data_IF_503920752596
#
_entry.id   IF_503920752596
#
_cell.length_a   1.000
_cell.length_b   1.000
_cell.length_c   1.000
_cell.angle_alpha   90.00
_cell.angle_beta   90.00
_cell.angle_gamma   90.00
#
_symmetry.space_group_name_H-M   'P 1'
#
loop_
_entity.id
_entity.type
_entity.pdbx_description
1 polymer ?
#
# COMPACT_ATOMS: atom_id res chain seq x y z
N UNK A 1 6.04 -22.20 -8.49
CA UNK A 1 5.34 -20.76 -9.26
C UNK A 1 6.13 -20.00 -9.15
N UNK A 2 6.98 -19.52 -10.27
CA UNK A 2 8.49 -18.52 -9.79
C UNK A 2 7.49 -16.98 -10.76
N UNK A 3 7.46 -15.68 -9.58
CA UNK A 3 7.40 -14.67 -10.29
C UNK A 3 8.16 -14.05 -10.65
N UNK A 4 9.82 -14.35 -10.35
CA UNK A 4 10.68 -13.97 -11.17
C UNK A 4 10.93 -14.05 -13.16
N UNK A 5 9.82 -14.90 -13.12
CA UNK A 5 9.99 -15.12 -14.52
C UNK A 5 9.16 -13.74 -15.54
N UNK A 6 8.38 -13.04 -14.63
CA UNK A 6 7.50 -11.83 -15.35
C UNK A 6 8.23 -10.65 -15.55
N UNK A 7 9.24 -10.12 -14.32
CA UNK A 7 10.37 -8.87 -14.99
C UNK A 7 11.06 -8.51 -15.99
N UNK A 8 11.04 -10.09 -16.64
CA UNK A 8 11.85 -10.07 -18.36
C UNK A 8 11.38 -9.82 -19.23
N UNK A 9 9.72 -10.41 -19.16
CA UNK A 9 8.90 -9.96 -20.12
C UNK A 9 8.42 -8.36 -20.39
N UNK A 10 8.77 -7.43 -19.76
CA UNK A 10 8.31 -5.83 -20.01
C UNK A 10 9.50 -5.51 -21.02
N UNK A 11 10.38 -6.08 -21.64
CA UNK A 11 11.10 -5.52 -22.55
C UNK A 11 10.93 -5.25 -23.76
N UNK A 12 9.62 -7.00 -23.98
CA UNK A 12 9.38 -6.67 -25.12
C UNK A 12 8.25 -6.64 -26.10
N UNK A 13 7.35 -5.81 -25.21
CA UNK A 13 6.06 -4.98 -25.40
C UNK A 13 6.36 -4.01 -25.31
N UNK A 14 6.79 -3.32 -26.78
CA UNK A 14 6.71 -2.13 -27.19
C UNK A 14 6.05 -2.04 -28.32
N UNK A 15 4.57 -1.91 -27.76
CA UNK A 15 3.35 -1.64 -28.75
C UNK A 15 1.89 -1.77 -27.64
N UNK A 16 1.89 -0.27 -26.67
CA UNK A 16 1.11 0.06 -25.94
C UNK A 16 1.05 1.64 -26.25
N UNK A 17 1.32 2.80 -27.51
CA UNK A 17 1.20 3.73 -27.49
C UNK A 17 -0.97 4.02 -26.79
N UNK A 18 -1.32 4.11 -25.59
CA UNK A 18 -2.45 4.39 -25.29
C UNK A 18 -2.73 5.71 -24.43
N UNK A 19 -3.10 6.81 -25.46
CA UNK A 19 -3.37 8.32 -25.19
C UNK A 19 -3.07 8.84 -24.18
N UNK A 20 -1.16 8.97 -24.08
CA UNK A 20 -0.52 9.81 -23.59
C UNK A 20 -0.37 10.89 -24.02
N UNK A 21 -0.84 12.38 -23.40
CA UNK A 21 -0.48 13.65 -24.36
C UNK A 21 0.37 13.49 -25.14
N UNK A 22 0.98 13.43 -25.93
CA UNK A 22 2.00 13.39 -27.29
C UNK A 22 3.02 14.50 -26.49
N UNK A 23 2.53 15.37 -25.49
CA UNK A 23 3.45 16.44 -25.02
C UNK A 23 4.13 16.26 -23.75
N UNK A 24 3.59 15.39 -22.72
CA UNK A 24 3.87 15.05 -21.79
C UNK A 24 5.15 14.22 -21.19
N UNK A 25 5.88 14.21 -20.53
CA UNK A 25 7.71 13.68 -20.56
C UNK A 25 7.30 12.16 -19.66
N UNK A 26 7.91 11.22 -19.61
CA UNK A 26 7.56 9.72 -18.72
C UNK A 26 7.56 10.16 -17.44
N UNK A 27 8.48 11.35 -16.83
CA UNK A 27 8.18 11.46 -15.45
C UNK A 27 7.00 12.42 -14.46
N UNK A 28 6.61 12.99 -15.75
CA UNK A 28 5.39 13.88 -15.73
C UNK A 28 4.39 12.79 -15.59
N UNK A 29 4.01 11.74 -16.63
CA UNK A 29 2.96 10.91 -16.49
C UNK A 29 3.23 9.98 -15.46
N UNK A 30 4.60 9.62 -14.84
CA UNK A 30 4.50 9.04 -13.54
C UNK A 30 4.11 9.25 -12.43
N UNK A 31 4.69 10.99 -12.71
CA UNK A 31 4.62 11.59 -11.36
C UNK A 31 2.91 11.94 -10.93
N UNK A 32 1.98 11.94 -12.25
CA UNK A 32 0.45 11.88 -12.21
C UNK A 32 0.09 10.15 -11.60
N UNK A 33 0.23 9.42 -12.22
CA UNK A 33 -0.07 8.22 -12.22
C UNK A 33 0.47 7.51 -10.37
N UNK A 34 1.97 8.19 -9.75
CA UNK A 34 1.86 7.95 -8.37
C UNK A 34 0.89 8.91 -7.63
N UNK A 35 0.81 10.26 -7.93
CA UNK A 35 0.00 10.51 -6.84
C UNK A 35 -1.52 10.40 -6.61
N UNK A 36 -1.61 9.72 -8.48
CA UNK A 36 -3.36 8.92 -8.16
C UNK A 36 -3.39 7.62 -7.54
N UNK A 37 -2.55 6.92 -7.31
CA UNK A 37 -1.80 5.85 -6.02
C UNK A 37 -1.98 6.36 -5.01
N UNK A 38 -1.51 7.46 -4.58
CA UNK A 38 -0.96 7.83 -3.16
C UNK A 38 -2.79 8.22 -3.05
N UNK A 39 -3.40 9.10 -3.45
CA UNK A 39 -4.43 9.49 -2.90
C UNK A 39 -5.53 8.35 -3.19
N UNK A 40 -5.38 7.25 -3.69
CA UNK A 40 -6.38 5.55 -3.94
C UNK A 40 -5.94 5.39 -2.35
N UNK A 41 -4.79 4.79 -1.93
CA UNK A 41 -4.31 4.03 -0.55
C UNK A 41 -5.09 4.75 0.73
N UNK A 42 -4.85 6.21 0.23
CA UNK A 42 -5.24 7.04 1.38
C UNK A 42 -6.93 7.05 1.51
N UNK A 43 -7.62 7.15 0.58
CA UNK A 43 -8.96 6.75 0.15
C UNK A 43 -9.82 5.26 0.89
N UNK A 44 -8.51 4.26 0.62
CA UNK A 44 -9.05 2.88 0.76
C UNK A 44 -8.50 2.65 2.70
N UNK A 45 -7.58 3.22 2.81
CA UNK A 45 -7.17 3.37 4.12
C UNK A 45 -8.50 3.75 5.17
N UNK A 46 -8.68 4.85 4.66
CA UNK A 46 -9.89 5.69 5.15
C UNK A 46 -11.20 4.94 5.46
N UNK A 47 -11.45 4.33 4.35
CA UNK A 47 -12.89 3.24 4.28
C UNK A 47 -12.48 2.31 5.44
N UNK A 48 -11.39 1.75 5.17
CA UNK A 48 -11.25 0.76 5.90
C UNK A 48 -11.58 0.85 7.66
N UNK A 49 -11.18 2.40 7.86
CA UNK A 49 -11.14 2.30 9.56
C UNK A 49 -12.75 2.43 9.59
N UNK A 50 -13.49 3.54 8.88
CA UNK A 50 -15.28 3.62 8.74
C UNK A 50 -15.73 2.04 8.78
N UNK A 51 -15.23 1.10 8.12
CA UNK A 51 -15.80 -0.16 8.06
C UNK A 51 -15.46 -1.03 9.14
N UNK A 52 -13.74 -0.58 10.17
CA UNK A 52 -13.99 -1.26 10.62
C UNK A 52 -14.35 -0.47 12.51
N UNK A 53 -14.94 0.70 12.22
CA UNK A 53 -15.89 1.44 13.51
C UNK A 53 -17.44 1.07 13.44
N UNK A 54 -17.64 0.72 12.23
CA UNK A 54 -19.17 0.14 11.64
C UNK A 54 -19.06 -1.02 12.50
N UNK A 55 -18.23 -2.40 12.21
CA UNK A 55 -18.28 -3.38 12.31
C UNK A 55 -18.02 -3.84 13.87
N UNK A 56 -17.68 -2.91 14.92
CA UNK A 56 -17.47 -2.75 16.42
C UNK A 56 -18.34 -2.07 17.22
N UNK A 57 -19.36 -1.60 16.35
CA UNK A 57 -20.56 -0.52 16.81
C UNK A 57 -20.15 0.61 17.44
N UNK A 58 -19.11 1.12 17.00
CA UNK A 58 -18.82 2.48 17.25
C UNK A 58 -19.56 3.56 16.29
N UNK A 59 -19.26 5.02 17.11
CA UNK A 59 -20.08 5.72 16.49
C UNK A 59 -19.46 6.50 14.92
N UNK A 60 -20.16 6.17 14.04
CA UNK A 60 -19.31 7.06 12.42
C UNK A 60 -20.02 8.09 12.47
N UNK A 61 -19.17 8.89 11.55
CA UNK A 61 -19.24 10.26 10.51
C UNK A 61 -20.08 9.78 9.18
N UNK A 62 -21.24 9.55 9.57
CA UNK A 62 -21.94 8.88 7.73
C UNK A 62 -21.92 9.84 6.96
N UNK A 63 -21.67 10.87 6.76
CA UNK A 63 -21.56 12.20 6.18
C UNK A 63 -19.66 11.75 5.33
N UNK A 64 -18.92 11.62 6.25
CA UNK A 64 -17.42 11.56 6.14
C UNK A 64 -17.37 10.33 5.23
N UNK A 65 -18.40 8.81 6.06
CA UNK A 65 -17.86 7.58 5.23
C UNK A 65 -18.94 7.71 3.83
N UNK A 66 -19.48 8.58 3.58
CA UNK A 66 -20.35 8.35 2.16
C UNK A 66 -19.43 9.43 1.39
N UNK A 67 -18.59 10.53 2.24
CA UNK A 67 -17.50 11.33 0.79
C UNK A 67 -16.41 10.07 0.71
N UNK A 68 -15.95 9.62 1.51
CA UNK A 68 -14.92 8.30 1.06
C UNK A 68 -15.68 7.40 -0.22
N UNK A 69 -16.68 6.54 0.41
CA UNK A 69 -17.19 6.11 -1.08
C UNK A 69 -17.10 6.63 -2.40
N UNK A 70 -17.54 7.95 -2.27
CA UNK A 70 -17.75 8.47 -3.33
C UNK A 70 -16.33 8.94 -4.01
N UNK A 71 -15.59 9.00 -3.34
CA UNK A 71 -14.39 9.46 -3.62
C UNK A 71 -13.67 7.90 -4.27
N UNK A 72 -13.94 6.80 -3.90
CA UNK A 72 -13.63 5.56 -4.03
C UNK A 72 -13.97 5.20 -5.57
N UNK A 73 -15.56 5.53 -5.46
CA UNK A 73 -16.16 5.66 -6.65
C UNK A 73 -15.32 6.56 -8.06
N UNK A 74 -15.41 8.02 -7.45
CA UNK A 74 -14.57 8.62 -8.56
C UNK A 74 -13.55 8.41 -9.12
N UNK A 75 -12.31 7.97 -8.32
CA UNK A 75 -11.51 6.75 -8.25
C UNK A 75 -11.26 5.58 -9.17
N UNK A 76 -12.47 4.46 -9.05
CA UNK A 76 -12.64 3.69 -10.14
C UNK A 76 -12.26 4.06 -11.73
N UNK A 77 -13.32 4.87 -11.74
CA UNK A 77 -13.49 5.46 -13.11
C UNK A 77 -12.19 6.27 -13.51
N UNK A 78 -11.59 6.81 -12.67
CA UNK A 78 -10.23 7.46 -13.38
C UNK A 78 -9.07 6.42 -13.73
N UNK A 79 -9.13 5.45 -12.99
CA UNK A 79 -8.22 4.68 -13.39
C UNK A 79 -7.32 3.96 -14.38
N UNK A 80 -8.41 4.08 -15.50
CA UNK A 80 -8.39 3.74 -16.86
C UNK A 80 -7.32 4.94 -17.63
N UNK A 81 -7.40 6.15 -17.57
CA UNK A 81 -6.88 7.30 -17.81
C UNK A 81 -4.83 6.98 -17.59
N UNK A 82 -4.69 6.11 -16.60
CA UNK A 82 -3.41 6.63 -16.07
C UNK A 82 -2.73 5.15 -16.48
N UNK A 83 -1.97 5.43 -18.10
CA UNK A 83 -1.46 4.04 -18.44
C UNK A 83 -0.07 3.92 -17.93
N UNK A 84 0.07 4.36 -16.95
CA UNK A 84 1.68 4.19 -16.76
C UNK A 84 1.18 3.04 -14.95
N UNK A 85 0.34 3.16 -14.77
CA UNK A 85 -0.45 1.95 -13.55
C UNK A 85 -0.11 0.61 -13.60
N UNK A 86 -0.15 0.48 -15.09
CA UNK A 86 -0.08 -1.05 -15.44
C UNK A 86 -0.61 -1.55 -16.80
N UNK A 87 -0.55 -2.83 -17.43
CA UNK A 87 -1.42 -3.12 -18.54
C UNK A 87 -2.83 -2.82 -18.74
N UNK A 88 -3.78 -2.85 -19.57
CA UNK A 88 -5.30 -2.56 -19.32
C UNK A 88 -5.59 -3.92 -18.56
N UNK A 89 -5.41 -4.57 -18.14
CA UNK A 89 -6.36 -5.76 -17.20
C UNK A 89 -5.85 -5.36 -15.98
N UNK A 90 -4.68 -4.95 -15.60
CA UNK A 90 -4.20 -4.95 -14.00
C UNK A 90 -5.60 -3.44 -14.31
N UNK A 91 -5.40 -2.62 -14.94
CA UNK A 91 -6.07 -1.58 -14.58
C UNK A 91 -7.70 -1.74 -14.66
N UNK A 92 -8.03 -2.75 -15.14
CA UNK A 92 -9.72 -2.91 -14.99
C UNK A 92 -9.59 -3.29 -13.73
N UNK A 93 -8.75 -4.55 -13.03
CA UNK A 93 -9.00 -5.15 -11.94
C UNK A 93 -8.86 -4.18 -10.75
N UNK A 94 -8.08 -3.09 -10.79
CA UNK A 94 -7.90 -2.02 -9.71
C UNK A 94 -9.26 -1.34 -10.14
N UNK A 95 -9.92 -0.95 -11.31
CA UNK A 95 -11.26 -0.38 -10.91
C UNK A 95 -12.26 -0.81 -10.36
N UNK A 96 -12.16 -2.31 -10.81
CA UNK A 96 -13.39 -2.59 -9.91
C UNK A 96 -13.56 -3.17 -8.55
N UNK A 97 -11.89 -3.37 -7.74
CA UNK A 97 -11.93 -3.13 -6.43
C UNK A 97 -12.42 -2.13 -6.11
N UNK A 98 -12.12 -1.10 -6.56
CA UNK A 98 -12.09 0.78 -6.15
C UNK A 98 -14.18 0.58 -5.97
N UNK A 99 -14.53 0.23 -7.48
CA UNK A 99 -15.95 0.20 -7.49
C UNK A 99 -16.52 -0.16 -6.35
N UNK A 100 -15.99 -2.30 -5.84
CA UNK A 100 -16.46 -2.94 -4.85
C UNK A 100 -16.23 -2.18 -3.40
N UNK A 101 -15.48 -1.43 -3.37
CA UNK A 101 -15.32 -0.60 -1.69
C UNK A 101 -16.32 -0.08 -1.62
N UNK A 102 -16.66 1.04 -2.97
CA UNK A 102 -17.81 2.28 -2.90
C UNK A 102 -19.19 1.61 -2.56
N UNK A 103 -18.87 0.51 -2.83
CA UNK A 103 -20.53 -0.25 -2.56
C UNK A 103 -20.79 -0.65 -1.44
N UNK A 104 -21.76 -0.17 -0.71
CA UNK A 104 -22.48 -0.99 0.65
C UNK A 104 -22.38 -2.79 0.40
N UNK A 105 -21.88 -3.46 0.90
CA UNK A 105 -21.47 -4.84 0.91
C UNK A 105 -22.14 -5.75 2.22
N UNK A 106 -23.18 -5.42 2.55
CA UNK A 106 -23.73 -5.67 3.90
C UNK A 106 -23.39 -6.81 4.34
N UNK A 107 -23.15 -8.13 3.48
CA UNK A 107 -23.32 -9.62 3.69
C UNK A 107 -21.94 -10.30 4.43
N UNK A 108 -20.43 -9.17 4.40
CA UNK A 108 -18.94 -9.54 5.09
C UNK A 108 -18.68 -9.54 6.42
N UNK A 109 -18.28 -10.86 6.96
CA UNK A 109 -17.73 -10.75 7.71
C UNK A 109 -16.34 -9.55 8.04
N UNK A 110 -16.09 -9.06 8.96
CA UNK A 110 -14.93 -8.12 9.22
C UNK A 110 -13.78 -8.43 8.38
N UNK A 111 -13.82 -9.61 8.77
CA UNK A 111 -11.75 -10.29 8.43
C UNK A 111 -12.21 -10.73 6.46
N UNK A 112 -13.09 -10.67 6.06
CA UNK A 112 -13.56 -10.39 4.66
C UNK A 112 -13.07 -9.43 4.10
N UNK A 113 -13.72 -8.58 4.73
CA UNK A 113 -13.79 -6.89 4.12
C UNK A 113 -12.25 -6.31 4.52
N UNK A 114 -11.52 -6.86 5.77
CA UNK A 114 -9.91 -6.55 5.33
C UNK A 114 -9.03 -7.35 4.89
N UNK A 115 -9.26 -8.31 4.41
CA UNK A 115 -8.60 -9.28 3.22
C UNK A 115 -8.98 -8.46 1.94
N UNK A 116 -10.23 -7.67 1.58
CA UNK A 116 -10.06 -7.34 0.38
C UNK A 116 -9.31 -5.65 0.36
N UNK A 117 -9.50 -4.75 1.60
CA UNK A 117 -8.84 -3.89 1.80
C UNK A 117 -7.22 -4.29 1.43
N UNK A 118 -6.48 -4.85 2.08
CA UNK A 118 -5.43 -5.39 1.89
C UNK A 118 -4.89 -5.63 0.61
N UNK A 119 -5.57 -6.90 -0.12
CA UNK A 119 -5.46 -6.87 -1.63
C UNK A 119 -5.52 -6.05 -2.42
N UNK A 120 -6.23 -4.91 -1.97
CA UNK A 120 -6.48 -3.62 -2.68
C UNK A 120 -5.14 -2.41 -2.33
N UNK A 121 -4.88 -2.65 -1.60
CA UNK A 121 -3.56 -1.03 -0.88
C UNK A 121 -2.38 -2.32 -1.68
N UNK A 122 -2.07 -3.89 -1.87
CA UNK A 122 -1.26 -4.27 -2.40
C UNK A 122 -1.20 -4.23 -3.94
N UNK A 123 -2.43 -3.60 -4.87
CA UNK A 123 -2.54 -3.86 -5.61
C UNK A 123 -2.07 -2.47 -6.19
N UNK A 124 -2.35 -1.55 -5.17
CA UNK A 124 -2.44 -0.25 -5.85
C UNK A 124 -0.42 0.31 -5.08
N UNK A 125 -0.06 -0.22 -4.48
CA UNK A 125 1.42 -0.59 -3.94
C UNK A 125 2.12 -0.99 -5.57
N UNK A 126 1.91 -1.85 -6.19
CA UNK A 126 2.12 -2.66 -7.40
C UNK A 126 1.84 -1.41 -8.82
N UNK A 127 0.80 -1.14 -8.52
CA UNK A 127 0.68 0.18 -9.49
C UNK A 127 1.52 1.26 -9.59
N UNK A 128 1.91 1.67 -8.60
CA UNK A 128 2.90 2.63 -7.88
C UNK A 128 4.12 2.22 -8.72
N UNK A 129 4.87 1.20 -8.17
CA UNK A 129 5.68 0.41 -8.97
C UNK A 129 6.12 0.37 -10.35
N UNK A 130 5.02 0.02 -11.09
CA UNK A 130 4.93 0.12 -12.52
C UNK A 130 4.72 1.46 -12.74
N UNK A 131 4.84 2.18 -12.56
CA UNK A 131 4.55 3.79 -12.27
C UNK A 131 5.61 4.58 -12.93
N UNK A 132 6.58 4.13 -11.58
CA UNK A 132 8.19 4.36 -11.36
C UNK A 132 8.89 3.72 -12.29
N UNK A 133 8.49 2.44 -12.60
CA UNK A 133 9.44 1.25 -13.47
C UNK A 133 9.55 2.18 -14.74
N UNK A 134 8.08 2.09 -15.31
CA UNK A 134 7.88 2.56 -16.92
C UNK A 134 8.22 4.31 -16.56
N UNK A 135 8.57 5.31 -15.61
CA UNK A 135 9.50 6.66 -16.08
C UNK A 135 10.51 6.96 -16.21
N UNK A 136 11.39 5.26 -15.89
CA UNK A 136 12.83 5.07 -15.66
C UNK A 136 13.55 4.81 -17.67
N UNK A 137 12.77 4.58 -18.19
CA UNK A 137 13.15 3.84 -19.44
C UNK A 137 14.91 3.31 -19.91
N UNK A 138 14.89 2.14 -19.15
CA UNK A 138 16.15 1.79 -19.14
C UNK A 138 17.24 1.85 -18.60
N UNK A 139 16.78 2.63 -17.10
CA UNK A 139 18.21 2.72 -16.08
C UNK A 139 18.42 1.92 -15.91
N UNK A 140 19.23 0.78 -15.47
CA UNK A 140 19.04 -0.72 -14.72
C UNK A 140 19.85 -0.29 -13.79
N UNK A 141 20.76 0.72 -13.78
CA UNK A 141 22.01 0.48 -12.73
C UNK A 141 21.16 1.45 -11.48
N UNK A 142 19.94 1.99 -11.38
CA UNK A 142 19.48 2.69 -10.01
C UNK A 142 18.44 1.82 -9.28
N UNK A 143 18.53 0.43 -9.98
CA UNK A 143 16.86 -0.30 -9.41
C UNK A 143 16.98 -1.69 -8.08
N UNK A 144 18.97 -1.79 -8.48
CA UNK A 144 18.29 -2.94 -7.24
C UNK A 144 18.13 -2.61 -5.77
N UNK A 145 18.49 -1.56 -5.42
CA UNK A 145 18.31 -0.96 -4.53
C UNK A 145 16.57 -0.49 -4.15
N UNK A 146 15.63 0.14 -4.95
CA UNK A 146 14.69 0.18 -5.16
C UNK A 146 13.40 -0.64 -5.09
N UNK A 147 13.83 -1.95 -5.91
CA UNK A 147 13.11 -3.48 -5.75
C UNK A 147 13.32 -4.07 -4.33
N UNK A 148 14.71 -3.92 -4.26
CA UNK A 148 15.06 -4.53 -2.37
C UNK A 148 13.89 -3.88 -1.41
N UNK A 149 13.66 -2.35 -1.71
CA UNK A 149 12.50 -1.65 -0.89
C UNK A 149 11.14 -1.89 -1.20
N UNK A 150 11.24 -2.32 -2.64
CA UNK A 150 9.70 -2.29 -2.81
C UNK A 150 9.10 -3.70 -2.78
N UNK A 151 10.29 -4.93 -2.44
CA UNK A 151 10.00 -6.09 -2.09
C UNK A 151 9.74 -6.37 -0.46
N UNK A 152 10.40 -5.81 0.30
CA UNK A 152 10.75 -5.85 2.01
C UNK A 152 9.40 -4.65 2.56
N UNK A 153 8.88 -3.70 1.37
CA UNK A 153 7.67 -3.11 1.76
C UNK A 153 6.27 -3.93 1.23
N UNK A 154 6.13 -4.81 0.70
CA UNK A 154 5.27 -5.76 0.22
C UNK A 154 4.82 -7.07 1.11
N UNK A 155 5.97 -7.20 1.52
CA UNK A 155 6.27 -8.17 2.57
C UNK A 155 5.20 -7.71 4.07
N UNK A 156 5.78 -6.19 4.41
CA UNK A 156 5.52 -5.98 5.53
C UNK A 156 3.75 -5.24 5.21
N UNK A 157 3.33 -4.92 4.37
CA UNK A 157 2.15 -4.78 3.99
C UNK A 157 1.11 -5.76 4.14
N UNK A 158 1.73 -6.87 3.92
CA UNK A 158 1.14 -8.35 3.83
C UNK A 158 1.22 -8.65 5.49
N UNK A 159 2.39 -9.03 5.91
CA UNK A 159 2.12 -8.82 7.76
C UNK A 159 1.38 -8.39 8.09
N UNK A 160 0.74 -7.06 7.52
CA UNK A 160 0.29 -6.09 8.24
C UNK A 160 -1.42 -6.80 7.88
N UNK A 161 -1.50 -6.80 7.05
CA UNK A 161 -3.27 -7.40 7.03
C UNK A 161 -3.41 -8.64 7.45
N UNK A 162 -2.61 -9.61 7.28
CA UNK A 162 -2.61 -11.01 8.34
C UNK A 162 -2.58 -10.57 9.93
N UNK A 163 -1.84 -9.16 10.62
CA UNK A 163 -2.28 -9.67 11.77
C UNK A 163 -3.50 -8.66 12.01
N UNK A 164 -3.94 -7.52 11.23
CA UNK A 164 -5.26 -7.13 11.36
C UNK A 164 -6.58 -8.47 11.17
N UNK A 165 -6.60 -9.37 10.12
CA UNK A 165 -7.07 -10.39 10.30
C UNK A 165 -7.58 -11.26 11.37
N UNK A 166 -6.03 -11.19 12.16
CA UNK A 166 -5.98 -11.84 13.84
C UNK A 166 -7.09 -10.84 14.58
N UNK A 167 -6.71 -9.73 14.55
CA UNK A 167 -7.64 -8.47 15.53
C UNK A 167 -9.07 -9.20 15.35
N UNK A 168 -9.14 -8.96 14.02
CA UNK A 168 -10.78 -9.40 13.51
C UNK A 168 -11.17 -10.25 14.49
N UNK A 169 -10.86 -11.46 14.31
CA UNK A 169 -11.36 -12.43 15.19
C UNK A 169 -11.01 -12.52 16.60
N UNK A 170 -10.29 -11.55 17.35
CA UNK A 170 -10.94 -11.35 18.52
C UNK A 170 -11.54 -10.38 18.48
N UNK A 171 -12.14 -9.49 18.03
CA UNK A 171 -13.24 -8.76 17.91
C UNK A 171 -14.77 -9.65 17.68
N UNK A 172 -14.38 -10.68 17.08
CA UNK A 172 -15.66 -11.38 16.78
C UNK A 172 -16.16 -12.13 17.67
N UNK A 173 -15.09 -12.84 18.17
CA UNK A 173 -14.77 -14.30 18.82
C UNK A 173 -14.30 -14.16 20.32
N UNK A 174 -13.78 -12.83 20.58
CA UNK A 174 -12.74 -13.14 22.06
C UNK A 174 -11.42 -13.17 21.74
N UNK A 175 -10.53 -13.19 22.91
CA UNK A 175 -9.46 -13.76 22.43
C UNK A 175 -9.05 -15.50 22.42
N UNK A 176 -9.59 -16.10 21.68
CA UNK A 176 -9.24 -17.14 21.76
C UNK A 176 -8.02 -18.36 21.29
N UNK A 177 -6.89 -17.54 21.04
CA UNK A 177 -5.71 -18.26 20.13
C UNK A 177 -4.87 -17.01 20.34
N UNK A 178 -4.15 -16.58 21.58
CA UNK A 178 -3.77 -16.03 22.32
C UNK A 178 -1.97 -16.33 21.70
N UNK A 179 -1.33 -16.82 20.90
CA UNK A 179 -0.37 -17.40 20.38
C UNK A 179 -0.15 -17.30 18.97
N UNK A 180 -1.64 -17.61 18.74
CA UNK A 180 -1.29 -17.04 16.66
C UNK A 180 -1.53 -15.20 16.55
N UNK A 181 -2.30 -14.43 17.33
CA UNK A 181 -2.15 -13.32 17.82
C UNK A 181 -0.58 -12.46 17.62
N UNK A 182 0.14 -13.01 18.94
CA UNK A 182 1.17 -13.03 19.21
C UNK A 182 2.64 -13.11 18.54
N UNK A 183 2.07 -14.20 17.62
CA UNK A 183 2.76 -14.40 16.41
C UNK A 183 2.95 -13.93 14.98
N UNK A 184 1.42 -13.81 14.70
CA UNK A 184 1.21 -12.31 13.69
C UNK A 184 1.91 -11.35 14.27
N UNK A 185 1.55 -10.79 15.49
CA UNK A 185 2.10 -9.29 15.63
C UNK A 185 3.85 -9.41 15.42
N UNK A 186 4.21 -10.35 16.04
CA UNK A 186 5.56 -10.39 15.74
C UNK A 186 6.28 -11.07 14.55
N UNK A 187 5.85 -11.46 13.39
CA UNK A 187 5.84 -11.63 12.09
C UNK A 187 5.65 -10.17 11.69
N UNK A 188 4.85 -9.06 11.81
CA UNK A 188 4.76 -7.85 11.63
C UNK A 188 6.08 -7.14 11.93
N UNK A 189 6.61 -7.24 13.15
CA UNK A 189 7.18 -6.75 13.82
C UNK A 189 8.66 -6.77 13.26
N UNK A 190 9.20 -7.79 12.95
CA UNK A 190 10.42 -8.24 12.56
C UNK A 190 10.35 -7.78 10.90
N UNK A 191 9.09 -7.71 10.07
CA UNK A 191 9.30 -7.16 8.88
C UNK A 191 9.48 -6.05 8.67
N UNK A 192 8.70 -4.92 9.67
CA UNK A 192 8.54 -3.96 9.47
C UNK A 192 10.24 -3.10 10.00
N UNK A 193 11.12 -3.83 11.03
CA UNK A 193 11.80 -3.56 11.26
C UNK A 193 13.21 -3.94 10.56
N UNK A 194 12.63 -5.28 9.41
CA UNK A 194 13.71 -5.44 8.17
C UNK A 194 13.55 -4.46 6.97
N UNK A 195 12.25 -3.92 6.89
CA UNK A 195 12.20 -2.60 5.74
C UNK A 195 12.85 -1.22 6.57
N UNK A 196 12.98 -0.90 7.81
CA UNK A 196 13.52 -0.02 8.69
C UNK A 196 14.98 -0.05 8.26
N UNK A 197 15.37 -1.15 8.09
CA UNK A 197 16.75 -1.75 8.50
C UNK A 197 18.32 -1.18 7.01
N UNK A 198 17.07 -0.87 5.97
CA UNK A 198 17.18 -0.91 4.33
C UNK A 198 18.12 0.40 4.60
N UNK A 199 18.19 1.37 5.52
CA UNK A 199 19.17 2.38 5.35
C UNK A 199 18.50 3.52 4.77
N UNK A 200 17.59 3.97 4.77
CA UNK A 200 16.67 5.09 4.15
C UNK A 200 17.63 6.40 4.64
N UNK A 201 18.07 7.04 3.56
CA UNK A 201 18.41 8.31 4.04
C UNK A 201 16.77 9.53 3.96
N UNK A 202 16.14 9.09 4.79
CA UNK A 202 14.90 9.38 5.18
C UNK A 202 14.29 10.52 6.16
N UNK A 203 13.48 11.69 5.95
CA UNK A 203 13.17 12.09 7.20
C UNK A 203 12.35 11.45 8.01
N UNK A 204 11.99 10.86 7.66
CA UNK A 204 10.80 9.59 8.02
C UNK A 204 10.57 8.26 8.52
N UNK A 205 10.78 8.01 9.65
CA UNK A 205 11.37 6.43 9.99
C UNK A 205 10.18 5.71 10.49
N UNK A 206 9.90 4.26 10.64
CA UNK A 206 8.84 3.48 11.72
C UNK A 206 8.89 3.06 12.80
N UNK A 207 10.11 3.93 13.31
CA UNK A 207 10.86 3.72 14.71
C UNK A 207 9.75 3.83 16.21
N UNK A 208 9.16 4.80 15.62
CA UNK A 208 7.47 5.00 16.72
C UNK A 208 6.39 3.87 16.72
N UNK A 209 6.23 3.70 15.17
CA UNK A 209 5.54 2.67 15.05
C UNK A 209 5.89 1.48 15.51
N UNK A 210 6.95 1.00 15.03
CA UNK A 210 7.62 -0.43 15.70
C UNK A 210 7.67 -0.08 17.45
N UNK A 211 8.26 0.84 18.06
CA UNK A 211 8.22 0.80 19.20
C UNK A 211 6.36 0.75 19.75
N UNK A 212 5.94 1.39 19.54
CA UNK A 212 3.90 1.16 20.27
C UNK A 212 3.32 -0.68 19.53
N UNK A 213 4.02 -0.90 18.28
CA UNK A 213 3.64 -2.67 18.51
C UNK A 213 4.66 -3.45 19.44
N UNK A 214 6.04 -3.20 19.42
CA UNK A 214 6.92 -3.80 20.41
C UNK A 214 6.51 -3.69 21.94
N UNK A 215 5.86 -2.02 22.28
CA UNK A 215 5.01 -2.19 23.53
C UNK A 215 3.67 -3.33 23.56
N UNK A 216 3.01 -3.48 22.77
CA UNK A 216 1.53 -3.50 22.73
C UNK A 216 1.97 -5.77 22.72
N UNK A 217 2.72 -5.93 21.68
CA UNK A 217 3.23 -7.12 21.85
C UNK A 217 3.80 -7.90 23.36
N UNK A 218 4.69 -6.81 23.52
CA UNK A 218 5.21 -7.36 25.08
C UNK A 218 4.33 -7.27 26.43
N UNK A 219 3.19 -6.22 26.33
CA UNK A 219 2.03 -6.69 27.12
C UNK A 219 1.00 -7.82 26.72
N UNK A 220 0.75 -8.34 25.77
CA UNK A 220 0.19 -9.81 25.25
C UNK A 220 0.87 -10.71 25.42
N UNK A 221 2.28 -10.61 25.27
CA UNK A 221 3.32 -11.91 25.89
C UNK A 221 3.09 -12.06 27.50
N UNK A 222 2.80 -11.03 28.32
CA UNK A 222 2.74 -10.92 29.90
C UNK A 222 1.37 -11.56 30.35
N UNK A 223 0.79 -11.86 29.60
CA UNK A 223 -0.97 -12.04 29.67
C UNK A 223 -1.69 -11.05 30.06
N UNK A 224 -1.22 -9.65 29.72
CA UNK A 224 -1.84 -8.43 30.24
C UNK A 224 -3.38 -8.30 29.28
N UNK A 225 -4.46 -7.77 29.24
CA UNK A 225 -5.68 -7.43 29.23
C UNK A 225 -5.59 -6.51 27.94
N UNK A 226 -5.30 -6.48 26.68
CA UNK A 226 -5.39 -5.36 25.39
C UNK A 226 -6.50 -5.57 24.52
N UNK A 227 -7.02 -4.56 24.37
CA UNK A 227 -8.07 -4.78 23.89
C UNK A 227 -7.82 -4.26 22.37
N UNK A 228 -9.26 -5.16 21.39
CA UNK A 228 -8.70 -5.14 19.94
C UNK A 228 -8.84 -4.03 19.10
N UNK A 229 -9.73 -2.83 19.85
CA UNK A 229 -9.80 -1.31 19.31
C UNK A 229 -7.85 -1.07 19.30
N UNK A 230 -7.51 -0.79 20.45
CA UNK A 230 -5.73 -0.54 20.85
C UNK A 230 -5.23 -0.93 19.76
N UNK A 231 -4.53 -2.44 19.41
CA UNK A 231 -4.14 -3.10 18.56
C UNK A 231 -4.90 -3.12 17.43
N UNK A 232 -5.67 -2.43 16.94
CA UNK A 232 -6.51 -1.79 15.78
C UNK A 232 -5.51 -0.97 15.16
N UNK A 233 -6.08 0.52 16.54
CA UNK A 233 -4.90 2.09 16.34
C UNK A 233 -3.27 1.79 16.34
N UNK A 234 -2.80 0.66 16.57
CA UNK A 234 -1.43 0.44 16.36
C UNK A 234 -1.38 0.05 14.69
N UNK A 235 -1.95 -0.91 14.40
CA UNK A 235 -1.52 -1.03 13.18
C UNK A 235 -2.55 0.33 12.12
N UNK A 236 -3.24 0.93 12.22
CA UNK A 236 -3.57 1.88 11.79
C UNK A 236 -2.42 2.89 11.47
N UNK A 237 -1.73 3.33 12.74
CA UNK A 237 -0.59 4.31 12.45
C UNK A 237 0.73 3.38 11.76
N UNK A 238 0.75 1.85 12.07
CA UNK A 238 1.76 1.49 11.33
C UNK A 238 1.73 1.48 9.86
N UNK A 239 0.86 1.88 9.45
CA UNK A 239 0.35 1.40 8.33
C UNK A 239 0.29 3.44 7.43
N UNK A 240 -0.16 4.06 8.48
CA UNK A 240 0.24 5.66 8.01
C UNK A 240 1.74 5.73 8.07
N UNK A 241 2.66 5.26 8.80
CA UNK A 241 3.91 5.42 8.90
C UNK A 241 4.93 4.88 7.72
N UNK A 242 4.26 3.42 7.31
CA UNK A 242 4.91 3.05 5.81
C UNK A 242 4.48 3.80 4.68
N UNK A 243 3.49 3.91 4.81
CA UNK A 243 3.15 4.70 3.19
C UNK A 243 3.66 6.08 3.46
N UNK A 244 3.74 7.15 4.59
CA UNK A 244 4.96 8.10 4.73
C UNK A 244 6.23 7.70 3.94
N UNK A 245 6.65 6.56 4.37
CA UNK A 245 8.35 6.16 4.54
C UNK A 245 8.49 6.13 2.59
N UNK A 246 7.09 4.96 2.44
CA UNK A 246 7.51 4.66 0.95
C UNK A 246 7.10 6.19 -0.20
N UNK A 247 6.40 6.92 0.08
CA UNK A 247 6.18 8.16 -0.28
C UNK A 247 7.42 8.86 -0.36
N UNK A 248 8.38 8.64 0.04
CA UNK A 248 9.64 9.22 0.35
C UNK A 248 10.55 8.64 -0.54
N UNK A 249 10.44 7.17 -0.56
CA UNK A 249 11.51 6.40 -1.47
C UNK A 249 11.06 6.74 -3.00
N UNK A 250 9.78 6.99 -3.13
CA UNK A 250 9.14 6.93 -4.53
C UNK A 250 10.02 8.08 -5.02
N UNK A 251 9.72 9.42 -4.00
CA UNK A 251 9.76 11.02 -4.67
C UNK A 251 11.37 10.96 -4.91
N UNK A 252 11.65 9.83 -4.32
CA UNK A 252 13.94 10.02 -4.36
C UNK A 252 14.26 9.01 -5.42
N UNK A 253 13.48 8.47 -5.66
CA UNK A 253 13.66 7.21 -6.93
C UNK A 253 13.10 8.37 -8.11
N UNK A 254 12.20 8.98 -8.21
CA UNK A 254 11.79 9.83 -9.29
C UNK A 254 12.62 10.83 -9.75
N UNK A 255 13.12 11.26 -8.52
CA UNK A 255 13.96 12.58 -8.65
C UNK A 255 15.23 12.17 -9.04
N UNK A 256 16.37 11.07 -8.28
CA UNK A 256 17.36 10.63 -9.06
C UNK A 256 17.25 10.37 -10.62
N UNK A 257 16.05 9.73 -10.94
CA UNK A 257 15.85 9.54 -12.81
C UNK A 257 15.61 11.06 -13.38
N UNK A 258 15.21 11.82 -12.98
CA UNK A 258 15.24 13.42 -13.53
C UNK A 258 16.55 13.95 -13.39
N UNK A 259 17.26 13.73 -12.52
CA UNK A 259 18.49 14.31 -12.26
C UNK A 259 19.81 13.60 -13.49
N UNK A 260 19.58 12.15 -13.73
CA UNK A 260 19.85 11.50 -14.89
C UNK A 260 19.65 11.88 -16.13
N UNK A 261 18.40 12.17 -16.18
CA UNK A 261 17.97 12.65 -17.63
C UNK A 261 18.55 13.86 -17.89
N UNK A 262 19.07 15.40 -17.15
CA UNK A 262 19.77 16.24 -17.70
C UNK A 262 21.32 16.20 -17.57
N UNK A 263 22.29 15.45 -16.89
CA UNK A 263 23.25 14.90 -16.52
C UNK A 263 23.63 14.45 -18.30
N UNK A 264 22.92 13.45 -18.66
CA UNK A 264 22.85 13.00 -20.11
C UNK A 264 23.01 13.66 -21.06
N UNK A 265 22.50 14.78 -21.20
CA UNK A 265 22.32 15.98 -22.20
C UNK A 265 23.37 17.14 -22.21
N UNK A 266 24.76 16.89 -21.97
CA UNK A 266 25.80 17.81 -22.37
C UNK A 266 26.42 17.42 -24.08
N UNK A 267 25.84 18.54 -24.91
CA UNK A 267 26.37 18.50 -26.17
C UNK A 267 28.12 18.12 -25.63
N UNK A 268 28.14 17.27 -26.76
CA UNK A 268 29.61 17.30 -27.53
C UNK A 268 29.74 17.70 -28.20
#
# INVERSE_FOLDING_TARGET
>A
MDISSNMLLINRAGLTNALSSPFESPITQGQQAVKFVFDAIDAVRLHRSFVYEEMTGEEIDQEAFAEVKSTLFSLSNKVSNYSYLGSRPERHILSMRLEALSQNSDEQSLSKRLVVHGQTIRLLFFCCDCAVLRSLKGQELSMTRYNEQWQTLMDTVDALTQYRICISSVVQNGLRNPKLLVGRASNLLNKAKRFQDQGFNNQYTLDEAIARLADSMHDLTKGEAISAPLLYLDTSFMSFELIKVYKQIVRDQLNRCKNQQYSGKMPA
#
